data_IF_290442907247
#
_entry.id   IF_290442907247
#
_cell.length_a   1.000
_cell.length_b   1.000
_cell.length_c   1.000
_cell.angle_alpha   90.00
_cell.angle_beta   90.00
_cell.angle_gamma   90.00
#
_symmetry.space_group_name_H-M   'P 1'
#
loop_
_entity.id
_entity.type
_entity.pdbx_description
1 polymer ?
#
# COMPACT_ATOMS: atom_id res chain seq x y z
N UNK A 1 -0.48 66.87 54.43
CA UNK A 1 -0.02 65.78 53.20
C UNK A 1 -0.85 64.38 53.42
N UNK A 2 -1.73 64.26 52.88
CA UNK A 2 -2.94 63.08 53.59
C UNK A 2 -2.07 61.88 52.20
N UNK A 3 -1.85 60.98 52.37
CA UNK A 3 -1.01 59.43 51.38
C UNK A 3 -2.32 58.87 51.45
N UNK A 4 -3.09 58.72 50.22
CA UNK A 4 -3.70 57.81 49.97
C UNK A 4 -3.02 56.81 49.14
N UNK A 5 -3.30 55.35 50.06
CA UNK A 5 -3.09 54.37 49.99
C UNK A 5 -3.93 53.99 48.57
N UNK A 6 -3.74 53.39 47.65
CA UNK A 6 -4.47 52.50 46.50
C UNK A 6 -4.53 50.78 46.74
N UNK A 7 -5.37 50.27 47.18
CA UNK A 7 -5.12 48.73 47.24
C UNK A 7 -5.41 48.25 45.90
N UNK A 8 -4.77 47.66 45.24
CA UNK A 8 -4.89 46.99 43.94
C UNK A 8 -5.36 45.48 44.19
N UNK A 9 -6.65 45.22 43.56
CA UNK A 9 -7.34 44.06 43.82
C UNK A 9 -6.87 43.00 42.58
N UNK A 10 -6.46 41.79 42.95
CA UNK A 10 -5.58 40.93 41.78
C UNK A 10 -6.59 39.96 41.58
N UNK A 11 -7.86 39.97 40.79
CA UNK A 11 -8.53 38.98 40.26
C UNK A 11 -7.67 37.79 39.25
N UNK A 12 -8.34 36.84 40.13
CA UNK A 12 -7.22 35.84 39.31
C UNK A 12 -8.35 35.04 38.66
N UNK A 13 -8.39 35.31 37.50
CA UNK A 13 -8.73 34.69 36.48
C UNK A 13 -8.59 33.05 36.05
N UNK A 14 -9.22 32.25 36.80
CA UNK A 14 -8.89 30.72 37.09
C UNK A 14 -9.88 30.76 35.45
N UNK A 15 -9.15 30.26 34.46
CA UNK A 15 -9.36 29.47 32.90
C UNK A 15 -9.68 27.95 33.05
N UNK A 16 -11.34 27.68 32.37
CA UNK A 16 -11.38 26.12 32.16
C UNK A 16 -10.64 25.32 31.62
N UNK A 17 -10.09 24.62 32.37
CA UNK A 17 -8.99 23.25 31.53
C UNK A 17 -9.55 22.46 30.54
N UNK A 18 -10.28 22.81 29.19
CA UNK A 18 -10.86 22.05 28.72
C UNK A 18 -9.93 20.87 28.38
N UNK A 19 -10.61 19.62 29.04
CA UNK A 19 -9.85 18.75 28.66
C UNK A 19 -10.27 18.04 26.97
N UNK A 20 -8.98 18.03 26.50
CA UNK A 20 -9.31 17.44 24.96
C UNK A 20 -9.18 16.31 25.15
N UNK A 21 -10.22 16.02 25.41
CA UNK A 21 -10.89 14.27 24.44
C UNK A 21 -10.31 14.17 23.34
N UNK A 22 -9.00 13.13 23.57
CA UNK A 22 -7.84 12.94 22.84
C UNK A 22 -9.17 12.11 21.12
N UNK A 23 -8.65 12.36 20.37
CA UNK A 23 -9.21 11.99 19.17
C UNK A 23 -9.01 11.09 18.82
N UNK A 24 -10.20 10.03 18.69
CA UNK A 24 -9.55 8.62 18.22
C UNK A 24 -8.62 9.05 17.45
N UNK A 25 -7.47 8.11 17.64
CA UNK A 25 -6.17 7.71 16.53
C UNK A 25 -6.88 7.53 15.08
N UNK A 26 -6.28 7.94 14.25
CA UNK A 26 -6.97 7.70 13.12
C UNK A 26 -6.57 6.39 12.65
N UNK A 27 -7.13 5.21 12.82
CA UNK A 27 -7.20 4.61 12.61
C UNK A 27 -6.18 3.68 11.14
N UNK A 28 -5.17 3.38 11.17
CA UNK A 28 -3.85 3.59 9.80
C UNK A 28 -4.84 2.43 8.96
N UNK A 29 -5.51 3.29 8.05
CA UNK A 29 -6.42 2.51 6.85
C UNK A 29 -4.60 1.72 5.81
N UNK A 30 -4.09 0.91 6.69
CA UNK A 30 -3.05 0.48 6.01
C UNK A 30 -3.57 -1.32 5.83
N UNK A 31 -3.54 -1.38 4.52
CA UNK A 31 -4.30 -2.29 4.46
C UNK A 31 -3.42 -4.04 5.15
N UNK A 32 -4.02 -4.86 5.01
CA UNK A 32 -3.12 -5.48 6.45
C UNK A 32 -1.93 -6.59 5.61
N UNK A 33 -1.33 -6.56 6.42
CA UNK A 33 0.27 -7.46 6.11
C UNK A 33 -0.21 -7.98 4.91
N UNK A 34 1.09 -8.35 3.84
CA UNK A 34 0.58 -9.63 2.62
C UNK A 34 1.16 -10.82 3.61
N UNK A 35 0.84 -11.69 4.22
CA UNK A 35 1.14 -12.92 4.62
C UNK A 35 1.66 -14.03 3.71
N UNK A 36 1.05 -13.81 2.73
CA UNK A 36 1.21 -15.21 1.25
C UNK A 36 2.26 -14.56 0.77
N UNK A 37 2.86 -13.47 0.03
CA UNK A 37 4.05 -13.27 -0.23
C UNK A 37 5.43 -13.22 0.96
N UNK A 38 6.34 -14.21 0.40
CA UNK A 38 7.40 -14.87 1.19
C UNK A 38 8.53 -14.45 0.47
N UNK A 39 9.47 -14.24 0.87
CA UNK A 39 11.32 -14.04 0.28
C UNK A 39 11.22 -15.84 -0.76
N UNK A 40 11.55 -15.89 -2.18
CA UNK A 40 11.66 -16.33 -2.96
C UNK A 40 13.08 -16.38 -2.92
N UNK A 41 13.42 -18.05 -3.69
CA UNK A 41 14.98 -17.82 -3.91
C UNK A 41 14.92 -16.57 -5.25
N UNK A 42 16.27 -16.22 -5.54
CA UNK A 42 16.60 -15.10 -5.82
C UNK A 42 16.33 -13.44 -5.51
N UNK A 43 15.27 -13.19 -4.99
CA UNK A 43 14.83 -11.67 -3.84
C UNK A 43 15.43 -11.98 -2.37
N UNK A 44 15.87 -10.23 -2.52
CA UNK A 44 15.99 -10.43 -0.99
C UNK A 44 15.21 -9.42 -0.62
N UNK A 45 14.77 -9.77 0.84
CA UNK A 45 13.78 -9.07 1.25
C UNK A 45 14.05 -7.01 1.33
N UNK A 46 13.40 -6.41 1.07
CA UNK A 46 13.72 -4.74 0.72
C UNK A 46 11.95 -4.14 2.18
N UNK A 47 12.36 -4.62 3.13
CA UNK A 47 11.01 -3.69 3.74
C UNK A 47 10.72 -2.23 4.14
N UNK A 48 12.15 -1.47 3.63
CA UNK A 48 11.54 -0.14 2.89
C UNK A 48 11.38 0.22 1.48
N UNK A 49 11.07 -0.94 0.62
CA UNK A 49 10.89 -0.73 -1.06
C UNK A 49 11.79 0.09 -1.47
N UNK A 50 13.26 0.50 -1.22
CA UNK A 50 14.32 1.37 -1.84
C UNK A 50 13.98 2.74 -1.28
N UNK A 51 13.13 3.00 -0.32
CA UNK A 51 12.40 4.57 0.33
C UNK A 51 12.22 4.82 -0.96
N UNK A 52 11.01 3.78 -2.42
CA UNK A 52 10.22 4.61 -3.27
C UNK A 52 9.09 4.92 -2.76
N UNK A 53 8.43 5.36 -3.73
CA UNK A 53 6.88 5.55 -3.98
C UNK A 53 6.05 5.58 -2.46
N UNK A 54 7.11 5.61 -1.01
CA UNK A 54 5.90 5.80 0.31
C UNK A 54 5.45 4.65 0.77
N UNK A 55 6.05 3.33 -0.16
CA UNK A 55 5.84 2.09 -0.09
C UNK A 55 6.43 1.61 1.64
N UNK A 56 7.11 1.84 2.26
CA UNK A 56 7.84 1.32 3.33
C UNK A 56 7.11 1.45 4.49
N UNK A 57 6.85 0.04 4.48
CA UNK A 57 5.75 -0.47 5.77
C UNK A 57 4.18 -0.66 5.29
N UNK A 58 4.12 -0.16 4.24
CA UNK A 58 2.80 -0.36 3.19
C UNK A 58 2.72 -1.35 2.19
N UNK A 59 3.88 -1.79 1.59
CA UNK A 59 3.80 -2.46 1.10
C UNK A 59 5.09 -4.21 1.93
N UNK A 60 4.86 -5.39 1.44
CA UNK A 60 5.72 -6.02 1.02
C UNK A 60 6.26 -6.28 0.26
N UNK A 61 7.92 -6.01 0.29
CA UNK A 61 8.55 -5.58 -0.84
C UNK A 61 10.55 -6.74 -0.52
N UNK A 62 10.74 -7.15 -2.36
CA UNK A 62 11.77 -7.63 -2.32
C UNK A 62 12.27 -7.17 -3.32
N UNK A 63 13.56 -7.17 -3.27
CA UNK A 63 14.41 -6.76 -4.33
C UNK A 63 15.36 -7.67 -4.96
N UNK A 64 16.23 -7.83 -6.30
CA UNK A 64 16.82 -7.91 -7.30
C UNK A 64 17.32 -7.49 -8.18
N UNK A 65 18.27 -7.98 -9.53
CA UNK A 65 18.68 -7.30 -10.28
C UNK A 65 17.86 -7.34 -11.14
N UNK A 66 17.83 -5.92 -12.02
CA UNK A 66 16.74 -5.54 -12.83
C UNK A 66 16.18 -6.48 -13.88
N UNK A 67 17.39 -7.05 -14.34
CA UNK A 67 17.24 -7.89 -15.46
C UNK A 67 16.52 -9.37 -15.21
N UNK A 68 16.57 -9.53 -13.66
CA UNK A 68 16.04 -10.68 -13.71
C UNK A 68 14.54 -10.37 -12.54
N UNK A 69 14.16 -9.29 -12.30
CA UNK A 69 12.82 -9.24 -11.63
C UNK A 69 11.87 -9.68 -12.52
N UNK A 70 11.25 -9.77 -14.17
CA UNK A 70 10.65 -10.07 -15.12
C UNK A 70 10.59 -11.94 -14.29
N UNK A 71 11.56 -12.87 -14.70
CA UNK A 71 11.77 -14.05 -13.92
C UNK A 71 11.28 -14.19 -12.54
N UNK A 72 11.78 -13.08 -11.26
CA UNK A 72 11.35 -13.21 -10.39
C UNK A 72 9.47 -12.99 -9.97
N UNK A 73 9.47 -12.15 -10.79
CA UNK A 73 7.70 -12.15 -10.85
C UNK A 73 7.20 -13.07 -11.34
N UNK A 74 7.64 -14.03 -12.23
CA UNK A 74 6.92 -15.38 -13.06
C UNK A 74 6.74 -15.94 -11.70
N UNK A 75 7.80 -16.30 -11.04
CA UNK A 75 8.36 -16.91 -9.74
C UNK A 75 6.51 -16.61 -8.55
N UNK A 76 6.82 -15.57 -8.67
CA UNK A 76 5.87 -15.20 -7.63
C UNK A 76 4.30 -15.35 -8.35
N UNK A 77 3.95 -15.27 -9.52
CA UNK A 77 3.00 -15.09 -10.04
C UNK A 77 2.45 -16.61 -9.98
N UNK A 78 3.39 -17.72 -9.79
CA UNK A 78 3.42 -19.56 -9.83
C UNK A 78 2.85 -19.69 -8.15
N UNK A 79 3.92 -19.32 -7.25
CA UNK A 79 4.03 -19.60 -5.78
C UNK A 79 2.44 -19.06 -5.42
N UNK A 80 2.10 -18.03 -5.67
CA UNK A 80 0.34 -17.66 -5.19
C UNK A 80 -0.14 -18.04 -5.63
N UNK A 81 -0.47 -18.41 -7.27
CA UNK A 81 -1.28 -19.89 -8.06
C UNK A 81 -1.62 -20.96 -6.78
N UNK A 82 -0.31 -21.35 -6.26
CA UNK A 82 -0.75 -22.57 -5.37
C UNK A 82 -1.17 -22.33 -4.48
N UNK A 83 -1.54 -20.85 -3.34
CA UNK A 83 -2.52 -20.11 -2.50
C UNK A 83 -3.47 -19.62 -2.87
N UNK A 84 -4.20 -20.31 -3.87
CA UNK A 84 -5.77 -19.62 -4.63
C UNK A 84 -5.77 -18.06 -5.15
N UNK A 85 -4.15 -17.54 -5.34
CA UNK A 85 -4.12 -15.96 -6.28
C UNK A 85 -4.56 -16.51 -7.64
N UNK A 86 -5.66 -15.69 -8.31
CA UNK A 86 -5.85 -16.21 -9.90
C UNK A 86 -5.43 -14.98 -10.15
N UNK A 87 -3.90 -14.52 -11.23
CA UNK A 87 -4.52 -13.36 -12.15
C UNK A 87 -5.07 -12.73 -12.76
N UNK A 88 -5.65 -12.17 -12.49
CA UNK A 88 -7.45 -11.22 -13.24
C UNK A 88 -6.98 -9.88 -14.01
N UNK A 89 -5.44 -9.61 -14.30
CA UNK A 89 -5.45 -8.10 -14.83
C UNK A 89 -4.31 -7.80 -14.40
N UNK A 90 -4.44 -6.47 -15.41
CA UNK A 90 -2.71 -5.98 -15.25
C UNK A 90 -2.26 -5.17 -15.77
N UNK A 91 -0.92 -4.46 -15.76
CA UNK A 91 -0.53 -3.93 -17.14
C UNK A 91 0.95 -3.99 -17.11
N UNK A 92 1.91 -3.34 -17.85
CA UNK A 92 3.31 -3.90 -18.23
C UNK A 92 4.18 -4.09 -16.83
N UNK A 93 4.09 -3.65 -15.84
CA UNK A 93 4.94 -3.41 -14.51
C UNK A 93 3.75 -3.98 -13.68
N UNK A 94 2.49 -4.60 -13.47
CA UNK A 94 1.91 -4.69 -12.69
C UNK A 94 0.58 -6.03 -12.42
N UNK A 95 0.56 -7.01 -11.75
CA UNK A 95 -0.32 -7.85 -11.84
C UNK A 95 -1.62 -7.79 -10.87
N UNK A 96 -2.39 -7.96 -10.96
CA UNK A 96 -3.30 -8.02 -9.97
C UNK A 96 -4.14 -9.50 -10.08
N UNK A 97 -3.88 -9.70 -8.68
CA UNK A 97 -4.65 -11.42 -8.22
C UNK A 97 -6.00 -10.92 -7.73
N UNK A 98 -6.90 -11.80 -7.65
CA UNK A 98 -8.38 -12.16 -7.20
C UNK A 98 -7.97 -13.61 -6.07
N UNK A 99 -8.43 -13.99 -5.13
CA UNK A 99 -8.43 -15.04 -4.46
C UNK A 99 -10.23 -14.88 -3.81
N UNK A 100 -11.10 -15.58 -4.26
CA UNK A 100 -12.31 -16.17 -3.89
C UNK A 100 -11.93 -16.10 -2.28
N UNK A 101 -13.28 -16.00 -1.49
CA UNK A 101 -13.73 -16.30 0.22
C UNK A 101 -14.69 -17.28 0.21
N UNK A 102 -14.26 -18.12 1.32
CA UNK A 102 -15.41 -19.24 1.70
C UNK A 102 -16.82 -18.34 2.07
N UNK A 103 -16.42 -17.83 2.78
CA UNK A 103 -18.20 -16.93 3.23
C UNK A 103 -18.54 -15.60 1.96
N UNK A 104 -18.07 -15.94 0.52
CA UNK A 104 -18.35 -15.03 -0.57
C UNK A 104 -17.66 -13.66 -0.99
N UNK A 105 -17.85 -12.98 -1.66
CA UNK A 105 -16.51 -12.06 -2.71
C UNK A 105 -15.26 -12.50 -2.86
N UNK A 106 -14.61 -11.58 -2.58
CA UNK A 106 -12.95 -11.49 -3.40
C UNK A 106 -11.82 -10.86 -2.82
N UNK A 107 -10.95 -11.31 -2.10
CA UNK A 107 -9.44 -10.27 -1.80
C UNK A 107 -8.70 -10.19 -2.89
N UNK A 108 -8.35 -9.43 -2.54
CA UNK A 108 -7.32 -8.42 -3.82
C UNK A 108 -5.77 -7.94 -3.37
N UNK A 109 -5.02 -8.87 -4.60
CA UNK A 109 -3.53 -8.47 -4.17
C UNK A 109 -3.16 -7.64 -5.01
N UNK A 110 -2.25 -7.05 -5.32
CA UNK A 110 -1.55 -6.53 -6.25
C UNK A 110 -0.10 -6.90 -6.23
N UNK A 111 0.54 -7.16 -7.15
CA UNK A 111 1.80 -7.00 -7.48
C UNK A 111 2.92 -5.57 -8.28
N UNK A 112 3.37 -5.26 -8.16
CA UNK A 112 4.03 -4.26 -8.84
C UNK A 112 5.48 -4.28 -8.71
N UNK A 113 6.10 -4.49 -10.22
CA UNK A 113 7.78 -4.30 -10.38
C UNK A 113 8.04 -2.52 -10.52
N UNK A 114 9.17 -2.38 -9.89
CA UNK A 114 9.88 -0.91 -10.05
C UNK A 114 10.95 -0.92 -9.69
N UNK A 115 11.55 0.14 -10.09
CA UNK A 115 12.97 0.52 -9.96
C UNK A 115 13.44 2.05 -9.65
N UNK A 116 14.71 2.35 -9.10
CA UNK A 116 14.49 4.10 -9.14
C UNK A 116 14.99 4.62 -10.09
N UNK A 117 14.17 5.50 -10.54
CA UNK A 117 14.28 6.47 -12.39
C UNK A 117 15.19 7.31 -11.90
N UNK A 118 15.54 7.90 -10.74
CA UNK A 118 16.77 8.55 -10.80
C UNK A 118 18.28 8.65 -10.57
N UNK A 119 18.36 7.16 -10.56
CA UNK A 119 19.17 6.84 -11.17
C UNK A 119 19.50 5.84 -12.16
N UNK A 120 20.93 5.41 -12.74
CA UNK A 120 20.89 5.03 -14.13
C UNK A 120 20.43 3.77 -13.95
N UNK A 121 20.02 3.32 -14.95
CA UNK A 121 19.58 1.63 -15.60
C UNK A 121 20.70 1.26 -15.89
N UNK A 122 20.39 -0.52 -15.13
CA UNK A 122 21.66 -1.42 -16.18
C UNK A 122 21.73 -2.22 -15.49
N UNK A 123 21.73 -3.40 -16.32
CA UNK A 123 21.10 -5.24 -15.53
C UNK A 123 21.36 -5.56 -14.63
N UNK A 124 22.44 -4.85 -13.78
CA UNK A 124 22.83 -5.29 -12.29
C UNK A 124 22.12 -3.61 -11.34
N UNK A 125 21.06 -2.97 -11.97
CA UNK A 125 20.74 -1.93 -11.36
C UNK A 125 19.67 -2.90 -9.95
N UNK A 126 19.08 -2.17 -9.57
CA UNK A 126 18.47 -2.84 -7.93
C UNK A 126 16.82 -2.52 -8.72
N UNK A 127 16.16 -3.74 -8.56
CA UNK A 127 14.83 -3.59 -9.57
C UNK A 127 14.14 -4.27 -7.79
N UNK A 128 12.61 -3.94 -8.11
CA UNK A 128 11.89 -4.28 -6.92
C UNK A 128 10.39 -4.61 -7.41
N UNK A 129 9.86 -5.80 -6.65
CA UNK A 129 8.45 -6.44 -6.25
C UNK A 129 8.06 -6.01 -4.94
N UNK A 130 6.66 -5.03 -5.31
CA UNK A 130 6.07 -4.72 -4.44
C UNK A 130 4.29 -5.38 -4.05
N UNK A 131 4.23 -5.67 -2.88
CA UNK A 131 2.80 -6.59 -2.69
C UNK A 131 1.78 -5.55 -1.92
N UNK A 132 0.80 -5.50 -2.36
CA UNK A 132 -0.14 -5.01 -1.72
C UNK A 132 -1.07 -5.43 -1.57
N UNK A 133 -2.63 -5.61 -0.45
CA UNK A 133 -3.77 -5.90 -0.33
C UNK A 133 -4.50 -5.03 -1.06
N UNK A 134 -5.20 -5.29 -1.89
CA UNK A 134 -6.46 -4.24 -2.75
C UNK A 134 -7.72 -4.20 -1.41
N UNK A 135 -8.19 -3.09 -0.62
CA UNK A 135 -9.44 -3.01 -0.06
C UNK A 135 -10.18 -3.52 -0.09
N UNK A 136 -11.28 -3.87 0.60
CA UNK A 136 -12.71 -3.60 0.17
C UNK A 136 -13.13 -5.48 -1.04
N UNK A 137 -14.08 -6.23 -1.41
CA UNK A 137 -14.26 -6.97 -2.29
C UNK A 137 -14.31 -6.54 -3.86
N UNK A 138 -13.05 -7.13 -4.06
CA UNK A 138 -12.62 -6.99 -5.65
C UNK A 138 -13.39 -7.18 -6.84
N UNK A 139 -14.37 -8.32 -6.04
CA UNK A 139 -15.04 -8.86 -7.40
C UNK A 139 -16.55 -8.31 -7.44
N UNK A 140 -17.09 -7.42 -6.40
CA UNK A 140 -17.91 -6.60 -6.05
C UNK A 140 -18.21 -5.61 -7.03
N UNK A 141 -16.61 -5.01 -6.74
CA UNK A 141 -16.45 -3.63 -7.69
C UNK A 141 -16.06 -3.98 -8.77
N UNK A 142 -15.46 -5.32 -9.45
CA UNK A 142 -15.47 -5.13 -10.90
C UNK A 142 -16.96 -5.40 -11.61
N UNK A 143 -17.69 -6.12 -10.81
CA UNK A 143 -19.51 -6.09 -11.90
C UNK A 143 -19.99 -4.69 -11.46
N UNK A 144 -19.91 -3.83 -10.59
CA UNK A 144 -20.09 -2.41 -10.48
C UNK A 144 -19.37 -1.65 -11.76
N UNK A 145 -18.38 -2.02 -11.99
CA UNK A 145 -17.70 -1.14 -13.17
C UNK A 145 -18.31 -1.27 -14.54
N UNK A 146 -18.70 -0.27 -15.39
CA UNK A 146 -19.26 0.34 -16.89
C UNK A 146 -18.65 -0.88 -17.09
N UNK A 147 -19.02 -1.53 -18.36
CA UNK A 147 -19.07 -2.40 -19.42
C UNK A 147 -18.37 -1.27 -20.56
N UNK A 148 -16.93 -1.65 -20.94
CA UNK A 148 -15.98 -0.96 -21.55
C UNK A 148 -17.19 -0.90 -23.22
N UNK A 149 -16.64 -0.14 -23.75
CA UNK A 149 -18.13 0.02 -24.97
C UNK A 149 -17.11 -1.38 -26.05
N UNK A 150 -17.51 -2.16 -26.76
CA UNK A 150 -17.25 -3.08 -27.42
C UNK A 150 -16.64 -2.50 -28.56
N UNK A 151 -15.17 -2.69 -28.64
CA UNK A 151 -14.31 -2.14 -30.50
C UNK A 151 -14.67 -1.95 -31.22
N UNK A 152 -15.07 -0.94 -31.98
CA UNK A 152 -16.21 -0.93 -33.25
C UNK A 152 -14.92 -1.97 -33.97
N UNK A 153 -16.21 -2.35 -35.31
CA UNK A 153 -15.79 -3.19 -35.91
C UNK A 153 -15.13 -2.74 -36.72
N UNK A 154 -13.27 -3.25 -37.31
CA UNK A 154 -12.74 -2.64 -38.38
C UNK A 154 -13.09 -3.07 -39.82
N UNK A 155 -13.92 -1.27 -40.70
CA UNK A 155 -14.42 -1.52 -42.25
C UNK A 155 -12.99 -1.39 -42.99
#
# INVERSE_FOLDING_TARGET
MKLVMMAASAALLAAPAWAQEGAPAAASVFPAPVTDAIVLPGATLAPDCGGLYGLAGRAFCVSAPLAGIGTLADAYIADLGTKGWLPAGGDDNRVVFVRRRDGGGCDGLQMQAFYDTSKPTGAEATGYLGFGLIPGDVCAAAASAPTAPAPAPVQ
#
